data_IF_761263636007
#
_entry.id   IF_761263636007
#
_cell.length_a   1.000
_cell.length_b   1.000
_cell.length_c   1.000
_cell.angle_alpha   90.00
_cell.angle_beta   90.00
_cell.angle_gamma   90.00
#
_symmetry.space_group_name_H-M   'P 1'
#
loop_
_entity.id
_entity.type
_entity.pdbx_description
1 polymer ?
#
# COMPACT_ATOMS: atom_id res chain seq x y z
N UNK A 1 24.46 16.33 19.53
CA UNK A 1 22.86 16.45 19.64
C UNK A 1 22.55 14.38 19.63
N UNK A 2 22.35 14.24 20.58
CA UNK A 2 22.06 12.83 20.71
C UNK A 2 20.80 12.48 19.53
N UNK A 3 21.71 11.30 18.47
CA UNK A 3 20.66 10.96 17.51
C UNK A 3 19.38 10.24 17.72
N UNK A 4 18.72 10.67 17.40
CA UNK A 4 16.52 9.63 17.79
C UNK A 4 17.01 8.47 17.02
N UNK A 5 15.99 7.90 18.10
CA UNK A 5 15.74 6.70 17.75
C UNK A 5 15.40 6.05 15.78
N UNK A 6 14.68 7.36 15.88
CA UNK A 6 14.28 7.05 14.25
C UNK A 6 15.47 7.55 13.55
N UNK A 7 16.09 8.45 13.55
CA UNK A 7 17.37 9.16 12.78
C UNK A 7 18.04 7.86 13.33
N UNK A 8 18.54 7.20 13.73
CA UNK A 8 19.33 5.97 13.84
C UNK A 8 18.79 4.87 13.06
N UNK A 9 17.79 4.40 13.25
CA UNK A 9 16.74 3.53 12.03
C UNK A 9 17.13 3.86 10.84
N UNK A 10 16.91 4.91 10.53
CA UNK A 10 16.85 5.70 8.89
C UNK A 10 18.67 5.39 8.30
N UNK A 11 19.39 5.36 9.05
CA UNK A 11 21.14 4.85 8.12
C UNK A 11 20.74 3.47 8.02
N UNK A 12 19.98 2.33 8.86
CA UNK A 12 19.80 0.64 8.81
C UNK A 12 19.19 0.46 8.04
N UNK A 13 17.52 0.91 7.67
CA UNK A 13 16.65 0.74 6.68
C UNK A 13 15.82 1.99 6.09
N UNK A 14 15.64 1.55 5.16
CA UNK A 14 14.76 2.53 4.24
C UNK A 14 13.22 2.81 5.18
N UNK A 15 12.67 4.07 5.86
CA UNK A 15 11.54 3.77 6.48
C UNK A 15 10.83 4.27 5.41
N UNK A 16 9.44 3.95 5.75
CA UNK A 16 7.91 3.87 4.91
C UNK A 16 7.48 4.38 5.79
N UNK A 17 6.58 5.69 5.73
CA UNK A 17 5.12 5.74 6.63
C UNK A 17 3.88 4.68 5.99
N UNK A 18 3.02 4.28 6.96
CA UNK A 18 1.79 3.59 6.72
C UNK A 18 0.72 4.56 7.12
N UNK A 19 0.45 5.45 6.35
CA UNK A 19 -0.76 6.48 6.50
C UNK A 19 -0.84 7.09 5.40
N UNK A 20 -2.61 7.40 5.03
CA UNK A 20 -2.89 8.97 4.50
C UNK A 20 -2.34 10.39 5.19
N UNK A 21 -2.44 10.48 6.27
CA UNK A 21 -1.45 11.61 6.66
C UNK A 21 -0.83 12.21 5.95
N UNK A 22 -1.43 13.30 5.24
CA UNK A 22 0.12 14.39 4.83
C UNK A 22 0.90 15.09 5.90
N UNK A 23 0.04 15.48 7.57
CA UNK A 23 1.00 16.09 7.86
C UNK A 23 1.84 15.13 9.03
N UNK A 24 1.61 13.93 9.10
CA UNK A 24 2.70 12.98 9.55
C UNK A 24 3.73 12.91 8.51
N UNK A 25 3.71 12.37 7.50
CA UNK A 25 4.93 12.50 6.09
C UNK A 25 5.67 13.67 5.92
N UNK A 26 5.26 14.64 5.86
CA UNK A 26 5.55 15.75 6.30
C UNK A 26 6.68 16.36 7.63
N UNK A 27 6.18 15.82 8.30
CA UNK A 27 6.93 15.50 9.83
C UNK A 27 7.65 14.71 9.53
N UNK A 28 8.11 13.56 9.47
CA UNK A 28 8.70 12.23 9.61
C UNK A 28 9.62 12.42 8.57
N UNK A 29 9.25 12.69 7.30
CA UNK A 29 10.25 12.68 5.98
C UNK A 29 10.49 11.22 5.84
N UNK A 30 9.35 10.25 5.67
CA UNK A 30 9.68 8.75 5.13
C UNK A 30 10.56 8.67 3.57
N UNK A 31 11.12 7.83 3.19
CA UNK A 31 11.60 7.50 2.14
C UNK A 31 10.51 7.32 1.14
N UNK A 32 9.33 6.23 1.71
CA UNK A 32 8.43 5.84 0.67
C UNK A 32 7.19 5.97 1.61
N UNK A 33 6.17 5.82 1.08
CA UNK A 33 4.50 5.85 1.78
C UNK A 33 3.95 4.68 1.44
N UNK A 34 3.03 3.78 2.16
CA UNK A 34 1.96 2.92 1.92
C UNK A 34 0.62 3.74 2.41
N UNK A 35 -0.68 3.21 1.43
CA UNK A 35 -1.48 3.11 1.84
C UNK A 35 -2.17 2.08 1.65
N UNK A 36 -3.68 1.88 2.22
CA UNK A 36 -4.29 1.00 2.24
C UNK A 36 -5.96 1.27 2.46
N UNK A 37 -6.94 0.41 1.63
CA UNK A 37 -8.27 1.45 1.92
C UNK A 37 -8.82 1.71 3.36
N UNK A 38 -8.62 1.15 4.58
CA UNK A 38 -8.32 1.66 5.72
C UNK A 38 -8.02 3.48 6.04
N UNK A 39 -6.68 3.24 5.58
CA UNK A 39 -6.14 4.32 5.60
C UNK A 39 -6.44 5.85 3.93
N UNK A 40 -7.05 5.34 3.31
CA UNK A 40 -7.59 5.92 2.16
C UNK A 40 -8.70 6.25 2.73
N UNK A 41 -10.14 5.52 3.80
CA UNK A 41 -10.75 6.23 4.12
C UNK A 41 -11.12 7.14 5.39
N UNK A 42 -9.64 6.76 6.28
CA UNK A 42 -8.70 7.30 6.94
C UNK A 42 -9.11 9.15 6.91
N UNK A 43 -8.11 9.26 5.50
CA UNK A 43 -7.45 10.52 5.43
C UNK A 43 -8.68 10.73 4.33
N UNK A 44 -9.95 10.41 3.91
CA UNK A 44 -10.84 11.00 3.16
C UNK A 44 -12.08 11.63 4.07
N UNK A 45 -11.79 11.06 5.56
CA UNK A 45 -12.69 11.40 6.50
C UNK A 45 -12.39 13.04 7.09
N UNK A 46 -10.94 13.06 6.64
CA UNK A 46 -10.77 14.95 6.77
C UNK A 46 -11.36 15.71 6.46
N UNK A 47 -11.95 16.58 7.37
CA UNK A 47 -12.58 18.04 6.80
C UNK A 47 -12.19 18.80 5.83
N UNK A 48 -11.22 18.64 6.02
CA UNK A 48 -10.05 19.83 4.11
C UNK A 48 -10.94 18.95 3.32
N UNK A 49 -11.34 18.01 3.04
CA UNK A 49 -11.17 16.95 1.95
C UNK A 49 -12.49 16.84 1.48
N UNK A 50 -13.72 17.14 2.19
CA UNK A 50 -15.43 17.48 1.96
C UNK A 50 -15.62 17.96 0.71
N UNK A 51 -14.88 19.12 0.58
CA UNK A 51 -15.65 19.71 -1.16
C UNK A 51 -15.06 19.26 -2.05
N UNK A 52 -13.10 18.62 -2.08
CA UNK A 52 -13.02 17.57 -3.13
C UNK A 52 -13.81 16.21 -3.50
N UNK A 53 -14.32 15.82 -2.11
CA UNK A 53 -14.97 14.60 -2.64
C UNK A 53 -16.23 14.69 -2.88
N UNK A 54 -17.00 15.77 -2.28
CA UNK A 54 -18.19 16.24 -3.03
C UNK A 54 -18.19 16.08 -4.90
N UNK A 55 -17.00 16.99 -5.13
CA UNK A 55 -16.84 17.00 -6.37
C UNK A 55 -16.07 15.60 -7.67
N UNK A 56 -15.96 14.62 -6.87
CA UNK A 56 -16.04 13.41 -7.34
C UNK A 56 -16.92 12.86 -7.01
N UNK A 57 -17.62 13.01 -6.50
CA UNK A 57 -19.36 12.44 -6.41
C UNK A 57 -19.93 12.61 -7.02
N UNK A 58 -19.62 14.12 -7.50
CA UNK A 58 -20.74 14.86 -8.64
C UNK A 58 -20.63 14.36 -10.36
N UNK A 59 -19.03 14.01 -10.29
CA UNK A 59 -18.21 13.86 -11.39
C UNK A 59 -18.47 12.29 -11.89
N UNK A 60 -18.22 11.15 -10.74
CA UNK A 60 -18.20 10.36 -10.86
C UNK A 60 -19.66 9.64 -11.43
N UNK A 61 -20.11 9.03 -12.68
CA UNK A 61 -21.42 7.87 -12.60
C UNK A 61 -21.33 6.97 -11.61
N UNK A 62 -19.91 6.32 -11.66
CA UNK A 62 -20.01 4.55 -10.97
C UNK A 62 -18.94 5.05 -9.51
N UNK A 63 -19.32 4.44 -8.58
CA UNK A 63 -18.65 4.36 -7.19
C UNK A 63 -17.46 3.70 -6.74
N UNK A 64 -17.35 3.04 -8.30
CA UNK A 64 -15.83 2.70 -7.86
C UNK A 64 -14.74 2.76 -8.31
N UNK A 65 -15.28 4.02 -9.17
CA UNK A 65 -14.60 5.11 -9.93
C UNK A 65 -13.98 6.05 -9.31
N UNK A 66 -15.09 6.43 -8.46
CA UNK A 66 -15.20 7.40 -7.32
C UNK A 66 -14.21 7.40 -6.43
N UNK A 67 -14.27 6.12 -5.87
CA UNK A 67 -13.06 5.66 -4.99
C UNK A 67 -11.59 5.60 -5.58
N UNK A 68 -11.26 4.82 -6.98
CA UNK A 68 -10.54 4.91 -7.36
C UNK A 68 -9.55 6.43 -7.74
N UNK A 69 -10.50 6.97 -7.89
CA UNK A 69 -10.25 8.59 -7.84
C UNK A 69 -9.85 9.45 -6.54
N UNK A 70 -10.30 8.81 -5.50
CA UNK A 70 -9.84 9.46 -4.31
C UNK A 70 -8.64 8.81 -3.84
N UNK A 71 -8.54 7.70 -4.00
CA UNK A 71 -7.33 6.99 -3.87
C UNK A 71 -5.67 7.80 -4.57
N UNK A 72 -6.26 7.73 -5.77
CA UNK A 72 -5.24 8.02 -7.10
C UNK A 72 -5.24 9.92 -6.39
N UNK A 73 -5.95 10.78 -6.16
CA UNK A 73 -5.88 12.38 -5.75
C UNK A 73 -5.11 11.88 -4.36
N UNK A 74 -4.97 11.40 -3.06
CA UNK A 74 -4.32 11.12 -1.86
C UNK A 74 -3.00 11.08 -2.42
N UNK A 75 -2.97 9.47 -3.40
CA UNK A 75 -1.58 9.13 -3.65
C UNK A 75 -0.85 10.29 -4.57
N UNK A 76 -1.36 10.80 -4.96
CA UNK A 76 -0.60 12.09 -5.79
C UNK A 76 -0.49 13.11 -5.06
N UNK A 77 -0.98 13.21 -4.32
CA UNK A 77 -0.81 14.21 -2.85
C UNK A 77 0.63 13.71 -2.08
N UNK A 78 0.91 12.53 -1.74
CA UNK A 78 1.76 11.87 -0.83
C UNK A 78 2.63 11.81 -1.66
N UNK A 79 2.97 11.71 -3.14
CA UNK A 79 3.85 11.47 -3.79
C UNK A 79 4.83 12.55 -3.92
N UNK A 80 4.23 14.04 -3.79
CA UNK A 80 4.89 15.06 -3.86
C UNK A 80 6.11 14.93 -2.21
N UNK A 81 5.70 14.04 -1.28
CA UNK A 81 6.11 14.84 0.08
C UNK A 81 7.12 13.79 0.12
N UNK A 82 7.37 13.11 -0.66
CA UNK A 82 8.41 11.55 -0.43
C UNK A 82 9.20 11.91 -1.61
N UNK A 83 10.25 10.96 -1.60
CA UNK A 83 11.14 10.71 -2.33
C UNK A 83 11.33 9.88 -3.25
N UNK A 84 10.48 8.59 -2.94
CA UNK A 84 10.07 7.61 -3.11
C UNK A 84 9.04 6.85 -4.18
N UNK A 85 8.68 6.38 -3.13
CA UNK A 85 7.34 5.25 -3.95
C UNK A 85 6.02 5.28 -2.92
N UNK A 86 4.92 5.63 -3.90
CA UNK A 86 3.57 5.38 -3.07
C UNK A 86 2.82 4.35 -3.44
N UNK A 87 2.98 3.33 -2.59
CA UNK A 87 1.70 2.06 -2.60
C UNK A 87 0.56 2.36 -2.40
N UNK A 88 0.09 2.40 -3.35
CA UNK A 88 -2.14 2.40 -3.41
C UNK A 88 -2.75 1.06 -3.97
N UNK A 89 -3.49 0.67 -3.36
CA UNK A 89 -3.61 -0.67 -3.15
C UNK A 89 -5.04 -1.09 -4.38
N UNK A 90 -5.68 -1.89 -5.08
CA UNK A 90 -6.56 -2.49 -5.73
C UNK A 90 -7.44 -2.57 -4.96
N UNK A 91 -8.90 -3.11 -5.41
CA UNK A 91 -9.98 -3.42 -4.90
C UNK A 91 -9.76 -4.32 -3.97
N UNK A 92 -9.64 -4.70 -2.97
CA UNK A 92 -9.93 -6.13 -2.21
C UNK A 92 -11.05 -6.98 -3.04
N UNK A 93 -11.89 -6.49 -3.10
CA UNK A 93 -12.81 -7.55 -4.26
C UNK A 93 -12.30 -8.73 -5.12
N UNK A 94 -11.15 -8.09 -5.75
CA UNK A 94 -10.84 -8.55 -6.84
C UNK A 94 -9.71 -9.47 -6.46
N UNK A 95 -9.29 -9.63 -5.49
CA UNK A 95 -8.77 -10.78 -4.88
C UNK A 95 -8.63 -12.08 -5.53
N UNK A 96 -9.09 -12.57 -5.94
CA UNK A 96 -9.35 -13.67 -6.46
C UNK A 96 -9.96 -13.31 -7.68
N UNK A 97 -9.74 -12.30 -8.74
CA UNK A 97 -9.49 -12.34 -10.10
C UNK A 97 -8.22 -12.00 -10.50
N UNK A 98 -7.70 -12.59 -11.23
CA UNK A 98 -6.32 -11.52 -11.69
C UNK A 98 -6.44 -11.29 -12.95
N UNK A 99 -7.69 -11.34 -14.01
CA UNK A 99 -7.70 -10.57 -14.93
C UNK A 99 -8.37 -9.21 -14.77
N UNK A 100 -9.22 -8.79 -13.76
CA UNK A 100 -9.82 -7.66 -13.26
C UNK A 100 -8.90 -7.00 -12.18
N UNK A 101 -8.27 -7.48 -11.51
CA UNK A 101 -6.88 -7.16 -10.98
C UNK A 101 -5.73 -6.44 -11.90
N UNK A 102 -5.29 -7.66 -12.74
CA UNK A 102 -4.33 -6.43 -14.04
C UNK A 102 -5.45 -5.19 -14.37
N UNK A 103 -6.44 -5.25 -14.81
CA UNK A 103 -7.19 -4.33 -15.70
C UNK A 103 -7.52 -3.02 -14.48
N UNK A 104 -7.83 -3.28 -13.36
CA UNK A 104 -7.59 -2.14 -12.65
C UNK A 104 -6.15 -1.70 -12.10
N UNK A 105 -5.22 -2.08 -12.02
CA UNK A 105 -3.56 -1.91 -12.05
C UNK A 105 -3.43 -1.27 -13.12
N UNK A 106 -3.62 -1.29 -14.38
CA UNK A 106 -3.12 -0.92 -15.35
C UNK A 106 -4.51 0.85 -15.03
N UNK A 107 -5.39 0.85 -15.16
CA UNK A 107 -6.29 2.02 -14.67
C UNK A 107 -5.77 2.63 -13.75
N UNK A 108 -5.26 2.19 -12.81
CA UNK A 108 -5.04 3.19 -11.44
C UNK A 108 -3.36 4.05 -11.72
N UNK A 109 -2.88 2.94 -12.72
CA UNK A 109 -1.35 3.90 -13.65
C UNK A 109 -1.41 4.65 -14.21
N UNK A 110 -2.66 4.76 -15.37
CA UNK A 110 -3.42 5.34 -15.96
C UNK A 110 -3.82 6.65 -15.89
N UNK A 111 -4.52 7.00 -14.61
CA UNK A 111 -4.81 7.58 -13.63
C UNK A 111 -4.10 8.70 -13.31
N UNK A 112 -2.97 8.02 -12.66
CA UNK A 112 -1.66 8.50 -11.96
C UNK A 112 -1.03 9.23 -12.92
N UNK A 113 -0.51 8.66 -14.27
CA UNK A 113 -0.49 9.51 -15.12
C UNK A 113 -1.11 11.07 -15.50
N UNK A 114 -2.44 11.02 -15.30
CA UNK A 114 -2.83 12.07 -15.57
C UNK A 114 -2.83 13.42 -14.68
N UNK A 115 -2.54 12.95 -13.15
CA UNK A 115 -1.71 13.41 -12.13
C UNK A 115 -0.27 14.12 -12.61
N UNK A 116 -0.02 13.93 -13.25
CA UNK A 116 1.30 14.54 -13.60
C UNK A 116 2.37 13.12 -12.77
N UNK A 117 1.81 11.74 -12.15
CA UNK A 117 2.71 11.02 -11.66
C UNK A 117 3.05 9.71 -12.26
N UNK A 118 4.01 9.72 -12.79
CA UNK A 118 4.44 8.36 -13.53
C UNK A 118 4.79 7.35 -12.80
N UNK A 119 4.76 5.84 -13.37
CA UNK A 119 4.56 4.54 -13.13
C UNK A 119 6.00 3.84 -12.10
N UNK A 120 6.47 5.21 -12.32
CA UNK A 120 8.05 4.45 -11.35
C UNK A 120 8.02 5.12 -10.18
N UNK A 121 6.73 6.09 -9.80
CA UNK A 121 6.95 6.62 -8.46
C UNK A 121 5.85 5.46 -7.87
N UNK A 122 4.87 4.67 -8.13
CA UNK A 122 3.87 4.31 -7.74
C UNK A 122 3.92 2.89 -7.30
N UNK A 123 3.84 1.80 -6.82
CA UNK A 123 3.73 0.57 -6.16
C UNK A 123 2.44 -0.07 -6.51
N UNK A 124 1.99 -0.95 -7.03
CA UNK A 124 0.08 -1.15 -6.98
C UNK A 124 0.58 -2.27 -6.31
N UNK A 125 -0.80 -2.03 -4.68
CA UNK A 125 -0.48 -3.15 -3.88
C UNK A 125 -1.63 -3.83 -3.90
N UNK A 126 -1.54 -5.11 -3.43
CA UNK A 126 -2.83 -6.28 -4.12
C UNK A 126 -2.91 -7.42 -2.59
N UNK A 127 -3.42 -8.32 -2.64
CA UNK A 127 -3.46 -9.24 -1.64
C UNK A 127 -2.66 -10.33 -2.49
N UNK A 128 -1.76 -11.16 -1.45
CA UNK A 128 -0.61 -12.06 -1.74
C UNK A 128 -2.26 -13.46 -1.76
N UNK A 129 -2.38 -13.25 -2.55
CA UNK A 129 -3.66 -14.80 -2.76
C UNK A 129 -2.69 -15.60 -4.05
N UNK A 130 -3.28 -16.58 -4.77
CA UNK A 130 -2.73 -17.23 -5.75
C UNK A 130 -2.80 -16.12 -7.02
N UNK A 131 -4.26 -15.51 -7.06
CA UNK A 131 -4.44 -14.73 -8.43
C UNK A 131 -3.86 -13.55 -8.54
N UNK A 132 -3.72 -12.93 -7.38
CA UNK A 132 -3.28 -11.52 -6.78
C UNK A 132 -1.38 -11.89 -7.20
N UNK A 133 -1.07 -12.57 -6.98
CA UNK A 133 0.53 -13.28 -7.00
C UNK A 133 0.77 -13.41 -8.70
N UNK A 134 -0.71 -14.02 -9.28
CA UNK A 134 -0.37 -14.20 -10.95
C UNK A 134 -0.39 -12.98 -11.61
N UNK A 135 -1.35 -11.65 -10.83
CA UNK A 135 -1.20 -10.65 -11.68
C UNK A 135 -0.10 -10.03 -11.53
N UNK A 136 0.56 -9.89 -10.18
CA UNK A 136 1.44 -8.92 -10.43
C UNK A 136 2.36 -9.41 -10.95
N UNK A 137 2.94 -10.94 -11.63
CA UNK A 137 3.68 -12.02 -12.08
C UNK A 137 3.66 -10.64 -13.66
N UNK A 138 2.23 -10.86 -14.28
CA UNK A 138 2.02 -10.12 -15.50
C UNK A 138 2.66 -8.51 -15.29
N UNK A 139 2.41 -7.62 -14.38
CA UNK A 139 1.94 -6.25 -13.98
C UNK A 139 3.96 -6.19 -14.03
N UNK A 140 4.92 -6.88 -13.36
CA UNK A 140 5.62 -6.70 -13.50
C UNK A 140 6.42 -6.93 -14.82
N UNK A 141 6.03 -7.50 -15.84
CA UNK A 141 6.60 -7.86 -17.16
C UNK A 141 6.14 -6.84 -17.88
N UNK A 142 4.66 -6.14 -17.01
CA UNK A 142 4.78 -4.89 -18.21
C UNK A 142 4.92 -3.49 -17.75
N UNK A 143 6.34 -3.57 -16.63
CA UNK A 143 6.78 -2.75 -15.63
C UNK A 143 6.16 -1.90 -15.11
N UNK A 144 5.19 -2.28 -14.39
CA UNK A 144 4.04 -1.95 -13.55
C UNK A 144 4.98 -2.62 -12.14
N UNK A 145 5.26 -2.00 -11.29
CA UNK A 145 5.87 -2.43 -10.00
C UNK A 145 4.70 -2.65 -8.99
N UNK A 146 5.25 -3.72 -8.27
CA UNK A 146 3.99 -4.54 -7.52
C UNK A 146 4.26 -4.15 -6.01
N UNK A 147 3.49 -4.17 -5.11
CA UNK A 147 3.77 -4.59 -3.51
C UNK A 147 2.41 -5.80 -3.00
N UNK A 148 3.19 -6.80 -2.90
CA UNK A 148 2.33 -7.64 -2.38
C UNK A 148 1.70 -8.06 -0.90
N UNK A 149 1.22 -7.63 -0.36
CA UNK A 149 0.38 -7.41 1.07
C UNK A 149 -0.13 -8.81 1.35
N UNK A 150 -0.90 -8.68 2.69
CA UNK A 150 -1.16 -9.42 3.45
C UNK A 150 -0.95 -10.85 2.89
N UNK A 151 0.47 -11.10 3.11
CA UNK A 151 1.44 -11.91 3.62
C UNK A 151 1.90 -12.52 4.67
N UNK A 152 1.69 -13.95 4.97
CA UNK A 152 1.83 -14.22 6.62
C UNK A 152 2.52 -15.64 6.34
N UNK A 153 2.84 -16.06 4.94
CA UNK A 153 3.68 -17.56 5.43
C UNK A 153 4.64 -17.46 4.26
N UNK A 154 5.64 -18.67 4.59
CA UNK A 154 7.26 -18.94 3.76
C UNK A 154 6.75 -18.94 2.30
N UNK A 155 5.60 -19.66 2.00
CA UNK A 155 4.87 -19.88 0.69
C UNK A 155 4.86 -19.36 -0.21
N UNK A 156 3.82 -18.08 0.23
CA UNK A 156 3.93 -16.67 -0.36
C UNK A 156 4.29 -15.86 -0.92
N UNK A 157 5.79 -16.13 0.18
CA UNK A 157 7.34 -14.52 -0.14
C UNK A 157 7.75 -15.59 -0.72
N UNK A 158 8.19 -16.68 -1.30
CA UNK A 158 8.91 -17.73 -2.30
C UNK A 158 8.04 -17.16 -3.74
N UNK A 159 6.59 -17.40 -3.58
CA UNK A 159 5.56 -17.58 -4.69
C UNK A 159 5.86 -15.94 -5.35
N UNK A 160 5.79 -14.77 -4.64
CA UNK A 160 6.16 -13.48 -4.80
C UNK A 160 7.74 -12.99 -5.36
N UNK A 161 8.80 -13.48 -4.65
CA UNK A 161 10.25 -13.39 -4.90
C UNK A 161 9.89 -14.26 -6.99
N UNK A 162 9.28 -15.78 -7.05
CA UNK A 162 9.18 -15.84 -8.50
C UNK A 162 8.38 -15.89 -9.36
N UNK A 163 7.33 -14.83 -9.11
CA UNK A 163 6.53 -14.00 -9.89
C UNK A 163 7.54 -12.48 -9.71
N UNK A 164 8.82 -12.49 -9.68
CA UNK A 164 9.41 -10.65 -9.85
C UNK A 164 8.62 -10.31 -9.44
N UNK A 165 7.96 -9.94 -7.98
CA UNK A 165 7.54 -8.29 -7.43
C UNK A 165 7.92 -8.20 -6.90
N UNK A 166 7.98 -6.48 -7.06
CA UNK A 166 9.56 -5.79 -6.32
C UNK A 166 9.28 -5.38 -4.92
N UNK A 167 8.67 -5.88 -4.38
CA UNK A 167 7.89 -5.48 -2.74
C UNK A 167 6.96 -6.52 -2.29
N UNK A 168 7.08 -7.36 -0.88
CA UNK A 168 6.46 -7.69 -0.30
C UNK A 168 5.75 -6.82 1.11
N UNK A 169 4.96 -7.20 1.51
CA UNK A 169 4.88 -7.06 2.81
C UNK A 169 3.87 -7.65 3.50
N UNK A 170 5.11 -8.32 4.69
CA UNK A 170 4.94 -9.17 5.37
C UNK A 170 3.89 -8.73 6.83
N UNK A 171 2.93 -9.32 7.27
CA UNK A 171 2.03 -8.86 8.49
C UNK A 171 2.42 -9.01 9.96
N UNK A 172 3.79 -8.68 10.18
CA UNK A 172 3.92 -8.97 11.72
C UNK A 172 2.97 -8.90 12.79
N UNK A 173 2.65 -7.50 12.98
CA UNK A 173 1.78 -7.91 14.39
C UNK A 173 0.56 -8.79 13.90
N UNK A 174 -0.27 -8.67 13.03
CA UNK A 174 -1.15 -10.10 12.91
C UNK A 174 -0.83 -11.33 12.88
N UNK A 175 0.17 -11.56 12.30
CA UNK A 175 0.74 -12.80 13.40
C UNK A 175 0.60 -13.22 14.66
N UNK A 176 1.53 -12.07 15.19
CA UNK A 176 1.45 -12.12 16.89
C UNK A 176 0.17 -11.93 17.56
N UNK A 177 -1.02 -11.15 16.88
CA UNK A 177 -2.33 -11.19 17.36
C UNK A 177 -2.90 -12.51 17.15
N UNK A 178 -2.56 -13.59 15.96
CA UNK A 178 -3.39 -14.50 15.93
C UNK A 178 -2.42 -15.53 16.74
N UNK A 179 -1.26 -15.47 17.65
CA UNK A 179 -0.58 -16.90 18.05
C UNK A 179 -0.94 -15.98 19.44
N UNK A 180 -1.17 -15.17 19.81
CA UNK A 180 -1.76 -14.57 21.29
C UNK A 180 -3.40 -15.27 21.62
N UNK A 181 -4.14 -15.00 20.70
CA UNK A 181 -5.54 -15.48 20.63
C UNK A 181 -5.58 -17.17 20.69
N UNK A 182 -4.43 -17.67 20.43
CA UNK A 182 -4.52 -19.42 20.50
C UNK A 182 -3.82 -20.06 21.86
N UNK A 183 -3.16 -19.06 22.13
CA UNK A 183 -2.06 -19.37 23.48
C UNK A 183 -1.92 -17.92 23.80
N UNK A 184 -3.16 -17.65 24.90
CA UNK A 184 -2.93 -16.18 25.28
C UNK A 184 -1.53 -15.87 26.84
N UNK A 185 -1.83 -17.43 27.27
CA UNK A 185 -0.76 -17.49 28.40
C UNK A 185 1.00 -17.52 28.07
N UNK A 186 1.33 -17.74 26.58
CA UNK A 186 2.18 -17.74 26.28
C UNK A 186 3.14 -16.74 26.11
N UNK A 187 4.58 -16.38 26.42
CA UNK A 187 5.34 -15.26 26.25
C UNK A 187 5.68 -15.49 24.83
N UNK A 188 5.41 -14.14 23.97
CA UNK A 188 5.67 -13.85 22.37
C UNK A 188 7.11 -12.81 22.66
N UNK A 189 7.62 -12.36 24.05
CA UNK A 189 8.37 -10.83 24.06
C UNK A 189 10.03 -11.51 23.12
N UNK A 190 10.76 -10.49 22.58
CA UNK A 190 11.58 -10.79 22.31
C UNK A 190 11.96 -11.87 21.51
N UNK A 191 12.66 -12.74 21.76
CA UNK A 191 13.40 -13.73 21.21
C UNK A 191 12.23 -15.19 20.57
N UNK A 192 10.88 -14.99 21.34
CA UNK A 192 9.92 -15.61 21.23
C UNK A 192 8.73 -15.16 20.32
N UNK A 193 8.93 -14.10 19.58
CA UNK A 193 8.42 -13.60 18.61
C UNK A 193 8.23 -14.31 17.52
N UNK A 194 7.16 -15.03 17.27
CA UNK A 194 6.53 -15.75 16.18
C UNK A 194 7.01 -16.04 14.63
#
# INVERSE_FOLDING_TARGET
>A
MATSLLSQLKEMTTVVADTGDLEAIRRFQPQDATTNPSLILQAAQQEERRARLASIAKESTDLDDAVDRVAVDIGSEISKLVPGYVSTEVSARLSFDRDATITKAHSLIERYAQHGVGPERILIKMASTWEGIQAARQLERDGIRTNLTLLFGFAQAQACADAGATLISPFVGRILDWHKARSPEADFSGANDP
#
